data_IF_393520931998
#
_entry.id   IF_393520931998
#
_cell.length_a   1.000
_cell.length_b   1.000
_cell.length_c   1.000
_cell.angle_alpha   90.00
_cell.angle_beta   90.00
_cell.angle_gamma   90.00
#
_symmetry.space_group_name_H-M   'P 1'
#
loop_
_entity.id
_entity.type
_entity.pdbx_description
1 polymer ?
#
# COMPACT_ATOMS: atom_id res chain seq x y z
N UNK A 1 3.29 20.88 13.11
CA UNK A 1 3.26 18.80 13.41
C UNK A 1 4.21 18.33 12.74
N UNK A 2 5.13 17.81 12.75
CA UNK A 2 5.96 17.37 12.06
C UNK A 2 5.58 15.75 11.83
N UNK A 3 4.65 15.26 12.26
CA UNK A 3 4.15 13.81 12.47
C UNK A 3 2.84 13.75 11.69
N UNK A 4 2.04 12.85 11.17
CA UNK A 4 1.45 12.73 9.97
C UNK A 4 0.84 11.26 11.26
N UNK A 5 -0.39 11.25 10.98
CA UNK A 5 -0.54 9.31 11.71
C UNK A 5 -0.31 9.14 10.02
N UNK A 6 0.21 7.60 10.51
CA UNK A 6 0.30 6.24 9.11
C UNK A 6 -1.04 5.68 8.90
N UNK A 7 -2.15 6.56 7.63
CA UNK A 7 -2.99 5.71 7.45
C UNK A 7 -3.15 4.53 7.56
N UNK A 8 -4.38 3.52 7.79
CA UNK A 8 -4.80 2.30 8.08
C UNK A 8 -4.27 1.62 6.44
N UNK A 9 -4.36 2.20 5.94
CA UNK A 9 -4.29 1.18 4.20
C UNK A 9 -2.99 1.42 3.96
N UNK A 10 -1.71 1.76 4.87
CA UNK A 10 -0.42 1.86 4.98
C UNK A 10 -0.03 0.35 5.45
N UNK A 11 0.11 -0.50 4.61
CA UNK A 11 0.42 -2.15 5.04
C UNK A 11 1.91 -2.24 4.60
N UNK A 12 3.05 -2.00 5.51
CA UNK A 12 4.68 -2.60 5.36
C UNK A 12 4.60 -4.22 4.64
N UNK A 13 5.71 -3.98 3.77
CA UNK A 13 6.42 -4.95 3.48
C UNK A 13 7.67 -5.20 4.14
N UNK A 14 8.02 -6.14 4.95
CA UNK A 14 9.32 -5.67 5.47
C UNK A 14 10.35 -6.64 4.66
N UNK A 15 11.66 -6.13 4.85
CA UNK A 15 12.57 -7.37 4.06
C UNK A 15 13.11 -8.02 5.20
N UNK A 16 12.90 -9.45 4.19
CA UNK A 16 13.43 -10.52 4.89
C UNK A 16 14.77 -11.47 3.93
N UNK A 17 16.22 -11.28 4.75
CA UNK A 17 17.13 -12.28 3.95
C UNK A 17 17.47 -13.38 4.57
N UNK A 18 17.34 -14.77 4.30
CA UNK A 18 17.60 -15.54 4.71
C UNK A 18 19.04 -16.24 3.68
N UNK A 19 20.42 -16.18 4.58
CA UNK A 19 21.30 -16.71 4.33
C UNK A 19 21.70 -15.74 2.74
N UNK A 20 22.87 -15.99 1.99
CA UNK A 20 22.79 -15.93 0.72
C UNK A 20 21.81 -15.35 -0.66
N UNK A 21 20.44 -16.30 -0.21
CA UNK A 21 19.42 -16.06 -1.15
C UNK A 21 19.22 -14.66 -1.78
N UNK A 22 18.79 -14.40 -2.24
CA UNK A 22 17.37 -13.37 -3.28
C UNK A 22 16.60 -13.02 -1.75
N UNK A 23 16.69 -11.34 -1.92
CA UNK A 23 15.68 -11.06 -0.69
C UNK A 23 14.67 -10.64 -0.75
N UNK A 24 13.44 -11.30 0.18
CA UNK A 24 12.15 -11.37 0.35
C UNK A 24 11.94 -10.01 0.98
N UNK A 25 10.40 -9.76 0.51
CA UNK A 25 9.30 -8.96 0.96
C UNK A 25 8.62 -9.32 1.99
N UNK A 26 8.33 -9.77 3.12
CA UNK A 26 7.57 -9.78 3.58
C UNK A 26 6.22 -9.19 4.70
N UNK A 27 4.50 -9.61 4.10
CA UNK A 27 4.03 -8.39 4.61
C UNK A 27 3.79 -9.10 5.89
N UNK A 28 4.27 -7.54 6.61
CA UNK A 28 4.04 -7.44 8.67
C UNK A 28 2.46 -6.64 8.60
N UNK A 29 2.05 -6.85 9.81
CA UNK A 29 1.03 -5.79 10.56
C UNK A 29 1.18 -4.44 10.81
N UNK A 30 0.44 -3.78 10.59
CA UNK A 30 0.15 -2.40 12.01
C UNK A 30 -1.12 -3.03 13.14
N UNK A 31 -0.36 -2.70 14.14
CA UNK A 31 -1.68 -2.78 15.28
C UNK A 31 -2.30 -1.47 15.40
N UNK A 32 -3.49 -1.09 15.58
CA UNK A 32 -4.08 -0.13 16.03
C UNK A 32 -4.74 0.18 17.38
N UNK A 33 -4.18 0.58 18.08
CA UNK A 33 -4.17 0.70 19.84
C UNK A 33 -5.86 1.77 19.99
N UNK A 34 -6.55 1.75 20.34
CA UNK A 34 -7.77 2.21 20.93
C UNK A 34 -6.80 3.24 22.08
N UNK A 35 -7.99 4.61 22.00
CA UNK A 35 -7.64 5.60 23.13
C UNK A 35 -7.96 5.07 24.62
N UNK A 36 -7.50 3.88 25.13
CA UNK A 36 -6.89 3.05 25.97
C UNK A 36 -6.41 2.02 26.68
N UNK A 37 -5.54 2.57 27.72
CA UNK A 37 -4.84 1.29 27.72
C UNK A 37 -4.70 -0.20 27.51
N UNK A 38 -6.15 -0.54 27.66
CA UNK A 38 -6.34 -2.18 27.66
C UNK A 38 -6.95 -2.08 26.30
N UNK A 39 -7.50 -1.71 25.56
CA UNK A 39 -7.61 -1.83 23.74
C UNK A 39 -6.81 -2.75 23.65
N UNK A 40 -6.59 -4.42 23.17
CA UNK A 40 -5.88 -4.72 22.49
C UNK A 40 -5.63 -4.58 21.23
N UNK A 41 -4.16 -4.08 20.73
CA UNK A 41 -3.99 -3.60 19.20
C UNK A 41 -5.34 -4.52 18.42
N UNK A 42 -6.21 -4.25 17.28
CA UNK A 42 -6.50 -4.16 16.43
C UNK A 42 -5.33 -4.18 15.05
N UNK A 43 -5.40 -5.32 14.56
CA UNK A 43 -4.68 -5.59 13.22
C UNK A 43 -5.56 -5.16 12.05
N UNK A 44 -4.20 -4.41 11.50
CA UNK A 44 -5.14 -3.81 10.35
C UNK A 44 -4.47 -4.62 9.21
N UNK A 45 -5.31 -4.87 8.03
CA UNK A 45 -5.27 -6.10 7.31
C UNK A 45 -5.65 -5.10 6.13
N UNK A 46 -5.00 -5.63 4.98
CA UNK A 46 -5.32 -5.17 3.62
C UNK A 46 -6.75 -5.26 3.02
N UNK A 47 -7.50 -4.00 2.69
CA UNK A 47 -8.81 -4.48 2.30
C UNK A 47 -8.94 -5.02 0.39
N UNK A 48 -7.63 -4.39 -0.26
CA UNK A 48 -7.84 -4.96 -1.74
C UNK A 48 -7.30 -6.50 -1.82
N UNK A 49 -8.51 -6.90 -2.55
CA UNK A 49 -8.31 -8.32 -3.13
C UNK A 49 -6.71 -9.06 -3.47
N UNK A 50 -6.07 -7.96 -4.39
CA UNK A 50 -4.59 -8.26 -4.37
C UNK A 50 -4.20 -8.27 -3.51
N UNK A 51 -3.99 -7.28 -2.26
CA UNK A 51 -3.17 -7.70 -1.25
C UNK A 51 -3.94 -8.67 -0.29
N UNK A 52 -4.85 -8.93 -0.44
CA UNK A 52 -5.77 -10.08 0.19
C UNK A 52 -5.16 -11.80 0.06
N UNK A 53 -4.79 -11.68 -0.63
CA UNK A 53 -4.07 -13.26 -1.80
C UNK A 53 -3.37 -13.52 -0.46
N UNK A 54 -3.15 -14.84 -0.39
CA UNK A 54 -2.01 -15.28 0.39
C UNK A 54 -0.56 -15.47 -0.05
N UNK A 55 -0.87 -15.64 -1.43
CA UNK A 55 0.52 -16.12 -2.52
C UNK A 55 1.06 -14.59 -2.69
N UNK A 56 0.64 -13.21 -1.67
CA UNK A 56 1.01 -12.15 -1.89
C UNK A 56 1.39 -11.51 -0.64
N UNK A 57 1.75 -12.65 0.64
CA UNK A 57 2.09 -12.59 1.74
C UNK A 57 3.68 -12.54 1.68
N UNK A 58 3.95 -13.23 0.66
CA UNK A 58 5.49 -13.14 0.54
C UNK A 58 5.65 -12.35 -0.96
N UNK A 59 6.13 -11.79 -1.05
CA UNK A 59 7.34 -11.17 -2.84
C UNK A 59 8.67 -11.69 -2.76
N UNK A 60 9.48 -11.49 -3.75
CA UNK A 60 10.54 -11.28 -4.05
C UNK A 60 10.76 -10.03 -4.13
N UNK A 61 11.98 -9.40 -3.76
CA UNK A 61 12.17 -7.89 -4.07
C UNK A 61 12.24 -7.49 -5.06
N UNK A 62 13.13 -8.42 -6.43
CA UNK A 62 12.83 -7.79 -7.37
C UNK A 62 11.39 -7.77 -8.46
N UNK A 63 10.45 -8.31 -7.74
CA UNK A 63 8.84 -8.50 -8.47
C UNK A 63 8.40 -6.66 -8.66
N UNK A 64 9.18 -6.13 -7.11
CA UNK A 64 8.42 -4.41 -7.14
C UNK A 64 9.63 -3.74 -7.38
N UNK A 65 9.30 -2.92 -8.78
CA UNK A 65 10.00 -2.14 -8.70
C UNK A 65 10.56 -1.18 -7.94
N UNK A 66 11.71 -0.38 -7.80
CA UNK A 66 12.22 0.57 -6.72
C UNK A 66 11.09 1.67 -6.54
N UNK A 67 10.74 2.01 -7.65
CA UNK A 67 9.59 3.46 -7.28
C UNK A 67 8.72 3.31 -7.08
N UNK A 68 8.53 1.64 -6.85
CA UNK A 68 6.96 1.61 -6.20
C UNK A 68 5.75 1.08 -7.60
N UNK A 69 5.12 0.50 -7.21
CA UNK A 69 3.84 0.35 -8.23
C UNK A 69 2.44 1.18 -7.72
N UNK A 70 1.80 1.67 -8.45
CA UNK A 70 -0.12 1.46 -8.22
C UNK A 70 -1.03 1.10 -9.00
N UNK A 71 -1.12 0.16 -8.76
CA UNK A 71 -3.11 -0.40 -9.32
C UNK A 71 -4.06 0.45 -8.68
N UNK A 72 -4.26 0.66 -10.07
CA UNK A 72 -5.77 0.65 -9.91
C UNK A 72 -6.92 -0.39 -10.65
N UNK A 73 -7.99 -0.58 -9.98
CA UNK A 73 -9.56 -1.31 -10.73
C UNK A 73 -9.85 -0.43 -11.64
N UNK A 74 -10.45 -0.35 -12.51
CA UNK A 74 -11.35 1.04 -13.46
C UNK A 74 -12.61 0.01 -13.86
N UNK A 75 -14.06 0.38 -14.28
CA UNK A 75 -14.76 -0.40 -14.54
C UNK A 75 -14.97 -0.15 -16.39
N UNK A 76 -15.03 -1.00 -16.30
CA UNK A 76 -14.89 -1.56 -18.57
C UNK A 76 -15.88 -1.42 -18.73
N UNK A 77 -16.83 -0.98 -18.72
CA UNK A 77 -18.18 -1.18 -19.99
C UNK A 77 -17.85 -1.42 -21.60
N UNK A 78 -18.59 -2.29 -21.79
CA UNK A 78 -18.61 -2.68 -23.29
C UNK A 78 -19.84 -2.64 -23.84
N UNK A 79 -20.58 -2.26 -24.86
CA UNK A 79 -21.80 -2.78 -25.73
C UNK A 79 -21.86 -3.30 -26.60
N UNK A 80 -22.16 -4.79 -26.36
CA UNK A 80 -22.12 -5.49 -27.41
C UNK A 80 -22.94 -5.19 -29.08
N UNK A 81 -22.77 -5.92 -29.71
CA UNK A 81 -23.34 -5.09 -31.47
C UNK A 81 -25.15 -5.41 -31.05
N UNK A 82 -25.13 -6.94 -30.16
CA UNK A 82 -26.65 -6.95 -30.20
C UNK A 82 -28.00 -6.05 -29.02
N UNK A 83 -27.28 -4.78 -28.80
CA UNK A 83 -27.27 -3.44 -27.92
C UNK A 83 -27.19 -4.14 -26.34
N UNK A 84 -26.84 -5.19 -26.07
CA UNK A 84 -26.77 -5.72 -24.40
C UNK A 84 -25.19 -5.16 -24.01
N UNK A 85 -24.73 -5.56 -22.77
CA UNK A 85 -23.68 -4.38 -21.61
C UNK A 85 -23.13 -5.66 -21.27
N UNK A 86 -21.71 -5.59 -21.23
CA UNK A 86 -20.58 -6.52 -20.47
C UNK A 86 -19.88 -5.23 -19.83
N UNK A 87 -19.45 -5.71 -18.62
CA UNK A 87 -18.80 -5.03 -17.93
C UNK A 87 -17.83 -5.82 -17.02
N UNK A 88 -16.88 -5.50 -16.80
CA UNK A 88 -15.58 -5.95 -16.17
C UNK A 88 -14.87 -4.74 -15.37
N UNK A 89 -14.22 -5.59 -14.53
CA UNK A 89 -12.98 -4.76 -13.61
C UNK A 89 -11.82 -4.98 -14.21
N UNK A 90 -11.21 -4.30 -14.89
CA UNK A 90 -9.85 -3.89 -15.66
C UNK A 90 -8.88 -3.30 -14.60
N UNK A 91 -7.55 -3.36 -14.27
CA UNK A 91 -6.68 -3.15 -14.14
C UNK A 91 -5.22 -2.36 -14.50
N UNK A 92 -5.22 -1.01 -13.82
CA UNK A 92 -4.09 -0.20 -14.69
C UNK A 92 -2.82 -0.66 -13.96
N UNK A 93 -2.07 -0.33 -14.00
CA UNK A 93 -0.52 -0.53 -13.25
C UNK A 93 0.03 0.40 -14.12
N UNK A 94 0.76 1.81 -12.85
CA UNK A 94 1.37 2.90 -12.88
C UNK A 94 2.64 2.57 -12.02
N UNK A 95 3.53 3.14 -12.73
CA UNK A 95 4.72 3.90 -11.51
C UNK A 95 4.11 4.32 -10.87
N UNK A 96 4.55 4.13 -9.68
CA UNK A 96 4.58 4.79 -8.16
C UNK A 96 5.13 6.32 -8.33
N UNK A 97 4.86 6.97 -7.06
CA UNK A 97 5.34 7.99 -6.87
C UNK A 97 7.13 8.77 -6.55
N UNK A 98 7.81 7.23 -6.90
CA UNK A 98 9.81 6.67 -6.90
C UNK A 98 9.85 7.08 -5.41
N UNK A 99 11.00 6.46 -5.48
CA UNK A 99 11.88 6.03 -4.01
C UNK A 99 11.82 6.78 -3.17
N UNK A 100 11.41 8.37 -3.21
CA UNK A 100 11.67 9.60 -2.52
C UNK A 100 10.38 9.91 -1.71
N UNK A 101 9.13 9.60 -2.16
CA UNK A 101 8.23 9.91 -1.42
C UNK A 101 6.63 8.91 -1.15
N UNK A 102 7.16 8.85 0.35
CA UNK A 102 5.81 8.04 0.99
C UNK A 102 4.73 8.81 1.30
N UNK A 103 4.89 10.46 1.39
CA UNK A 103 3.45 10.98 1.83
C UNK A 103 3.43 11.23 2.82
N UNK A 104 4.23 10.83 3.82
CA UNK A 104 4.09 11.66 5.15
C UNK A 104 4.49 12.52 5.49
N UNK A 105 4.38 13.76 6.39
CA UNK A 105 4.72 14.91 6.51
C UNK A 105 6.00 15.18 6.60
N UNK A 106 7.02 14.27 7.43
CA UNK A 106 8.23 13.77 7.61
C UNK A 106 9.40 14.39 6.10
N UNK A 107 8.56 14.10 5.00
CA UNK A 107 9.35 13.87 3.86
C UNK A 107 8.81 15.51 3.26
N UNK A 108 8.23 16.08 3.56
CA UNK A 108 7.88 18.02 3.36
C UNK A 108 8.53 18.14 4.10
N UNK A 109 8.96 19.35 3.17
CA UNK A 109 9.80 20.89 3.87
C UNK A 109 8.43 21.83 4.15
N UNK A 110 7.78 22.25 4.76
CA UNK A 110 6.75 22.46 5.54
C UNK A 110 7.52 23.81 5.73
N UNK A 111 7.45 24.80 5.96
CA UNK A 111 8.00 25.95 6.47
C UNK A 111 7.23 26.13 7.61
N UNK A 112 8.49 26.30 8.52
CA UNK A 112 8.28 26.57 10.09
C UNK A 112 7.39 28.10 10.12
N UNK A 113 6.41 28.04 10.70
CA UNK A 113 5.72 28.75 11.08
C UNK A 113 6.36 29.65 12.57
N UNK A 114 5.43 30.74 12.48
CA UNK A 114 5.98 32.06 13.53
C UNK A 114 6.60 31.23 14.51
N UNK A 115 7.91 31.44 15.53
CA UNK A 115 7.71 31.53 16.68
C UNK A 115 7.28 32.41 17.65
N UNK A 116 6.99 32.16 18.76
CA UNK A 116 6.28 33.13 19.31
C UNK A 116 7.40 33.73 20.49
#
# INVERSE_FOLDING_TARGET
MLQSAVPDRWIPYLPRTEGYAASELVRGALLRFGTGMQSGGREIRPEGRLLTDSDKAVLADAEVSREGLRVRRIPAPARRTDGSYDAWIARRVDIGRGEGRSGLAFFSALPRGPQP
#
